data_IF_731601703833
#
_entry.id   IF_731601703833
#
_cell.length_a   1.000
_cell.length_b   1.000
_cell.length_c   1.000
_cell.angle_alpha   90.00
_cell.angle_beta   90.00
_cell.angle_gamma   90.00
#
_symmetry.space_group_name_H-M   'P 1'
#
loop_
_entity.id
_entity.type
_entity.pdbx_description
1 polymer ?
#
# COMPACT_ATOMS: atom_id res chain seq x y z
N UNK A 1 11.20 -0.44 -9.26
CA UNK A 1 11.85 -1.07 -7.57
C UNK A 1 9.66 -0.96 -7.47
N UNK A 2 9.60 0.13 -7.21
CA UNK A 2 8.13 0.50 -6.66
C UNK A 2 6.81 -0.26 -6.74
N UNK A 3 7.24 -0.70 -8.66
CA UNK A 3 5.74 -0.96 -9.07
C UNK A 3 5.70 -2.82 -8.59
N UNK A 4 7.23 -3.13 -8.15
CA UNK A 4 7.27 -4.72 -7.76
C UNK A 4 6.34 -4.79 -5.85
N UNK A 5 7.01 -4.05 -5.41
CA UNK A 5 6.63 -3.93 -4.03
C UNK A 5 5.44 -3.58 -3.70
N UNK A 6 4.96 -2.48 -4.40
CA UNK A 6 3.61 -2.73 -4.49
C UNK A 6 2.49 -4.03 -5.07
N UNK A 7 2.92 -4.56 -6.16
CA UNK A 7 2.69 -5.98 -6.47
C UNK A 7 2.48 -7.18 -5.69
N UNK A 8 3.61 -6.78 -4.84
CA UNK A 8 3.99 -7.92 -3.75
C UNK A 8 2.86 -7.55 -2.32
N UNK A 9 2.40 -6.23 -2.61
CA UNK A 9 1.74 -6.01 -1.05
C UNK A 9 0.52 -6.20 -1.15
N UNK A 10 -0.02 -5.64 -2.62
CA UNK A 10 -1.52 -5.88 -3.44
C UNK A 10 -1.96 -7.26 -3.82
N UNK A 11 -0.82 -7.98 -3.79
CA UNK A 11 -1.82 -9.33 -4.53
C UNK A 11 -1.40 -10.43 -3.73
N UNK A 12 -0.56 -9.79 -2.03
CA UNK A 12 -0.14 -11.04 -1.27
C UNK A 12 0.64 -11.89 -1.71
N UNK A 13 1.66 -11.76 -2.39
CA UNK A 13 2.74 -12.71 -3.13
C UNK A 13 3.59 -13.33 -2.28
N UNK A 14 3.93 -14.77 -1.82
CA UNK A 14 4.05 -15.42 -0.77
C UNK A 14 5.76 -15.33 -0.47
N UNK A 15 6.20 -15.11 -1.94
CA UNK A 15 7.60 -15.62 -1.77
C UNK A 15 8.59 -14.30 -2.99
N UNK A 16 9.64 -14.42 -2.47
CA UNK A 16 10.97 -13.79 -3.59
C UNK A 16 10.62 -14.60 -4.69
N UNK A 17 10.68 -15.65 -4.38
CA UNK A 17 10.57 -16.58 -5.65
C UNK A 17 9.58 -16.81 -6.63
N UNK A 18 8.38 -16.67 -6.44
CA UNK A 18 7.34 -16.33 -6.95
C UNK A 18 7.04 -15.15 -7.63
N UNK A 19 7.52 -13.67 -6.80
CA UNK A 19 8.14 -12.79 -7.19
C UNK A 19 8.50 -12.63 -8.60
N UNK A 20 9.83 -13.20 -8.39
CA UNK A 20 10.93 -13.31 -9.36
C UNK A 20 10.20 -13.69 -10.93
N UNK A 21 9.40 -14.98 -11.01
CA UNK A 21 8.53 -15.62 -11.69
C UNK A 21 7.70 -14.74 -12.41
N UNK A 22 7.00 -14.19 -11.48
CA UNK A 22 5.78 -13.18 -12.16
C UNK A 22 6.67 -11.71 -12.83
N UNK A 23 7.80 -11.15 -12.38
CA UNK A 23 8.10 -10.26 -12.86
C UNK A 23 9.28 -11.01 -14.50
N UNK A 24 9.23 -12.12 -14.59
CA UNK A 24 10.03 -12.39 -15.51
C UNK A 24 8.94 -12.52 -16.65
N UNK A 25 7.60 -12.75 -16.17
CA UNK A 25 6.50 -13.63 -17.46
C UNK A 25 5.33 -12.23 -17.36
N UNK A 26 4.98 -11.30 -16.44
CA UNK A 26 3.96 -10.33 -16.51
C UNK A 26 4.58 -8.85 -16.28
N UNK A 27 3.74 -7.93 -17.20
CA UNK A 27 3.80 -6.80 -16.67
C UNK A 27 3.26 -6.14 -15.37
N UNK A 28 3.99 -5.70 -14.94
CA UNK A 28 3.60 -5.58 -13.41
C UNK A 28 3.13 -4.14 -12.82
N UNK A 29 1.90 -3.57 -13.04
CA UNK A 29 1.88 -1.96 -13.17
C UNK A 29 2.09 -1.64 -14.12
N UNK A 30 3.11 -0.30 -13.99
CA UNK A 30 3.18 0.65 -14.58
C UNK A 30 4.73 0.09 -15.06
N UNK A 31 5.81 -1.15 -14.71
CA UNK A 31 6.79 -1.72 -15.05
C UNK A 31 6.47 -2.86 -16.00
N UNK A 32 7.16 -2.78 -16.85
CA UNK A 32 7.44 -4.02 -18.02
C UNK A 32 8.06 -5.12 -17.59
N UNK A 33 7.55 -6.17 -17.89
CA UNK A 33 8.33 -7.80 -17.46
C UNK A 33 9.48 -7.41 -17.63
N UNK A 34 10.89 -7.75 -16.80
CA UNK A 34 11.74 -7.87 -16.79
C UNK A 34 12.63 -9.15 -16.03
N UNK A 35 13.97 -9.77 -16.41
CA UNK A 35 14.33 -10.89 -16.42
C UNK A 35 15.35 -10.33 -15.47
N UNK A 36 15.73 -11.01 -13.88
CA UNK A 36 16.68 -10.56 -13.47
C UNK A 36 16.33 -11.67 -12.37
N UNK A 37 17.49 -12.28 -11.88
CA UNK A 37 18.33 -13.06 -11.02
C UNK A 37 17.61 -12.73 -9.66
N UNK A 38 17.10 -13.64 -8.56
CA UNK A 38 16.21 -14.02 -7.23
C UNK A 38 17.32 -12.83 -6.34
N UNK A 39 18.99 -13.37 -6.83
CA UNK A 39 19.62 -12.82 -6.32
C UNK A 39 20.10 -11.47 -6.26
N UNK A 40 19.26 -10.93 -7.51
CA UNK A 40 19.55 -9.37 -7.87
C UNK A 40 18.32 -8.59 -7.03
N UNK A 41 17.13 -9.64 -6.64
CA UNK A 41 15.75 -9.14 -6.32
C UNK A 41 16.19 -9.10 -5.13
N UNK A 42 16.77 -9.88 -4.53
CA UNK A 42 16.85 -9.36 -2.73
C UNK A 42 17.81 -8.44 -2.71
N UNK A 43 18.64 -8.48 -3.09
CA UNK A 43 19.69 -7.27 -2.82
C UNK A 43 18.84 -6.07 -3.22
N UNK A 44 18.35 -6.20 -4.59
CA UNK A 44 17.42 -4.75 -4.38
C UNK A 44 15.91 -4.51 -3.18
N UNK A 45 16.06 -5.49 -3.21
CA UNK A 45 14.94 -5.48 -1.49
C UNK A 45 15.43 -4.65 -0.13
N UNK A 46 17.08 -5.29 -0.08
CA UNK A 46 17.66 -5.37 1.38
C UNK A 46 18.31 -3.79 1.01
N UNK A 47 18.80 -3.45 -0.11
CA UNK A 47 19.13 -2.01 -0.08
C UNK A 47 18.22 -1.19 -0.88
N UNK A 48 16.88 -1.48 -0.83
CA UNK A 48 15.59 -0.22 -0.93
C UNK A 48 15.87 0.63 -0.22
N UNK A 49 15.78 1.89 -0.44
CA UNK A 49 15.66 3.67 0.98
C UNK A 49 14.59 3.75 1.18
N UNK A 50 14.06 3.39 2.57
CA UNK A 50 12.93 3.29 3.21
C UNK A 50 12.40 4.81 3.49
N UNK A 51 13.39 5.70 2.94
CA UNK A 51 12.95 7.05 3.02
C UNK A 51 12.23 7.31 1.39
N UNK A 52 11.84 6.25 0.28
CA UNK A 52 10.82 6.64 -0.68
C UNK A 52 9.85 5.79 -0.57
N UNK A 53 9.54 4.98 0.52
CA UNK A 53 8.31 4.39 0.93
C UNK A 53 7.34 5.51 1.84
N UNK A 54 8.00 6.02 2.89
CA UNK A 54 7.54 7.03 3.17
C UNK A 54 7.39 8.68 2.97
N UNK A 55 7.85 9.25 1.52
CA UNK A 55 7.66 9.83 0.95
C UNK A 55 6.23 10.08 0.17
N UNK A 56 6.29 8.30 -0.91
CA UNK A 56 5.34 7.71 -0.99
C UNK A 56 3.91 7.82 -0.19
N UNK A 57 4.26 7.26 1.06
CA UNK A 57 3.20 7.58 2.25
C UNK A 57 2.62 8.58 2.83
N UNK A 58 3.48 9.65 2.81
CA UNK A 58 3.33 10.70 2.84
C UNK A 58 2.25 11.85 1.78
N UNK A 59 2.96 11.55 0.70
CA UNK A 59 2.19 12.18 -0.24
C UNK A 59 0.61 11.45 -0.23
N UNK A 60 0.54 10.07 -0.20
CA UNK A 60 -0.52 9.85 -0.48
C UNK A 60 -1.50 9.91 0.98
N UNK A 61 -1.22 10.40 1.93
CA UNK A 61 -2.30 10.42 3.49
C UNK A 61 -2.75 12.08 2.91
N UNK A 62 -1.63 12.78 2.10
CA UNK A 62 -2.41 14.30 2.14
C UNK A 62 -3.80 13.69 1.16
N UNK A 63 -3.51 13.13 0.02
CA UNK A 63 -5.02 12.85 -0.81
C UNK A 63 -5.87 12.02 0.01
N UNK A 64 -5.58 10.78 0.63
CA UNK A 64 -6.76 10.27 1.64
C UNK A 64 -7.32 10.88 2.61
N UNK A 65 -6.60 12.17 3.20
CA UNK A 65 -7.67 13.01 4.50
C UNK A 65 -8.49 13.73 3.47
N UNK A 66 -7.97 14.36 2.46
CA UNK A 66 -8.90 15.16 1.92
C UNK A 66 -10.07 14.71 0.72
N UNK A 67 -9.82 13.16 0.09
CA UNK A 67 -10.94 12.40 0.03
C UNK A 67 -11.77 12.31 1.37
N UNK A 68 -11.11 11.60 2.49
CA UNK A 68 -11.91 11.98 3.88
C UNK A 68 -12.97 12.78 4.03
N UNK A 69 -12.30 14.25 3.89
CA UNK A 69 -13.14 15.30 3.76
C UNK A 69 -14.46 15.08 3.18
N UNK A 70 -14.21 14.92 2.06
CA UNK A 70 -15.03 15.66 1.23
C UNK A 70 -16.16 14.14 1.04
N UNK A 71 -15.81 13.31 2.41
CA UNK A 71 -16.92 12.10 2.02
C UNK A 71 -18.03 12.06 2.96
N UNK A 72 -18.98 12.58 2.11
CA UNK A 72 -20.27 12.87 2.73
C UNK A 72 -21.26 11.39 2.63
N UNK A 73 -20.50 10.75 3.71
CA UNK A 73 -20.82 8.98 4.17
C UNK A 73 -21.53 8.92 5.97
N UNK A 74 -22.97 9.02 5.57
CA UNK A 74 -23.38 9.17 6.74
C UNK A 74 -22.95 8.01 8.13
N UNK A 75 -22.51 8.65 9.15
CA UNK A 75 -21.92 7.66 10.64
C UNK A 75 -22.56 6.39 10.73
N UNK A 76 -21.99 5.38 11.04
CA UNK A 76 -22.77 3.48 11.52
C UNK A 76 -24.01 4.10 12.49
N UNK A 77 -25.13 3.72 12.66
CA UNK A 77 -26.03 3.89 13.58
C UNK A 77 -25.56 3.71 14.89
N UNK A 78 -24.73 2.66 15.40
CA UNK A 78 -24.08 3.06 16.47
C UNK A 78 -23.15 4.43 17.11
N UNK A 79 -22.20 4.56 15.90
CA UNK A 79 -21.80 6.14 16.11
C UNK A 79 -23.00 6.65 16.46
N UNK A 80 -23.65 7.05 15.43
CA UNK A 80 -24.73 8.26 16.03
C UNK A 80 -25.25 8.23 17.17
N UNK A 81 -25.40 6.82 17.45
CA UNK A 81 -26.20 6.53 19.20
C UNK A 81 -25.10 6.59 20.38
N UNK A 82 -23.79 6.43 19.97
CA UNK A 82 -22.41 6.87 20.96
C UNK A 82 -22.60 8.21 21.38
N UNK A 83 -22.68 8.86 20.11
CA UNK A 83 -22.38 10.69 20.21
C UNK A 83 -23.72 11.35 20.97
N UNK A 84 -24.26 10.38 20.74
CA UNK A 84 -25.98 11.52 22.19
C UNK A 84 -25.20 10.69 23.63
N UNK A 85 -24.64 10.03 24.08
CA UNK A 85 -24.07 9.90 25.46
C UNK A 85 -23.05 10.06 25.72
N UNK A 86 -21.62 10.28 24.46
CA UNK A 86 -20.13 10.59 25.14
C UNK A 86 -19.67 11.69 24.09
N UNK A 87 -19.34 12.48 24.58
CA UNK A 87 -18.69 13.70 24.38
C UNK A 87 -17.50 13.17 23.26
N UNK A 88 -16.87 12.54 23.78
CA UNK A 88 -15.28 11.69 23.11
C UNK A 88 -15.67 9.91 22.36
N UNK A 89 -15.77 10.15 21.43
CA UNK A 89 -15.69 8.44 20.71
C UNK A 89 -14.22 7.91 20.54
N UNK A 90 -13.57 7.00 21.04
CA UNK A 90 -12.22 6.22 20.95
C UNK A 90 -12.38 5.18 19.74
N UNK A 91 -11.53 5.94 18.64
CA UNK A 91 -11.90 4.10 17.81
C UNK A 91 -10.72 3.75 17.49
N UNK A 92 -10.17 2.35 17.99
CA UNK A 92 -8.89 1.99 18.21
C UNK A 92 -8.79 1.02 17.13
#
# INVERSE_FOLDING_TARGET
MLAVVLSLLGRQVPSVTELNRMLARENLLWAKAVKVSQQALSQRFLTFPASLFQRVLKDLLVLLNQRWQQRNRESPVSVKRARKYFERLWIV
#
